data_IF_233889705681
#
_entry.id   IF_233889705681
#
_cell.length_a   1.000
_cell.length_b   1.000
_cell.length_c   1.000
_cell.angle_alpha   90.00
_cell.angle_beta   90.00
_cell.angle_gamma   90.00
#
_symmetry.space_group_name_H-M   'P 1'
#
loop_
_entity.id
_entity.type
_entity.pdbx_description
1 polymer ?
#
# COMPACT_ATOMS: atom_id res chain seq x y z
N UNK A 1 32.37 18.74 10.53
CA UNK A 1 31.35 20.03 10.70
C UNK A 1 31.01 19.93 11.94
N UNK A 2 31.26 21.02 13.03
CA UNK A 2 30.50 21.05 14.51
C UNK A 2 28.56 21.11 14.21
N UNK A 3 27.90 20.72 14.74
CA UNK A 3 26.53 20.61 14.12
C UNK A 3 25.82 22.11 15.13
N UNK A 4 24.95 22.55 14.58
CA UNK A 4 24.54 23.92 15.42
C UNK A 4 23.57 23.03 16.22
N UNK A 5 23.69 23.61 17.28
CA UNK A 5 22.90 23.60 18.54
C UNK A 5 21.71 23.96 18.39
N UNK A 6 20.48 23.20 18.46
CA UNK A 6 19.04 23.17 18.07
C UNK A 6 18.20 23.19 19.29
N UNK A 7 18.84 23.07 20.62
CA UNK A 7 17.93 23.08 21.47
C UNK A 7 18.49 24.14 22.84
N UNK A 8 17.55 24.59 23.77
CA UNK A 8 18.27 25.60 24.70
C UNK A 8 19.23 25.10 25.68
N UNK A 9 20.28 25.31 25.85
CA UNK A 9 20.77 24.55 26.91
C UNK A 9 20.09 24.67 28.76
N UNK A 10 19.72 25.63 28.61
CA UNK A 10 18.67 25.81 29.59
C UNK A 10 17.54 25.38 30.34
N UNK A 11 16.57 25.53 29.03
CA UNK A 11 15.05 24.88 29.04
C UNK A 11 14.95 23.75 27.86
N UNK A 12 15.74 23.24 27.23
CA UNK A 12 15.22 22.44 26.05
C UNK A 12 14.73 22.86 25.18
N UNK A 13 14.21 24.07 25.21
CA UNK A 13 13.11 24.78 24.04
C UNK A 13 14.00 24.98 22.53
N UNK A 14 13.34 24.43 21.43
CA UNK A 14 13.50 24.91 19.79
C UNK A 14 14.70 26.19 19.87
N UNK A 15 15.61 26.06 19.40
CA UNK A 15 15.84 27.67 18.82
C UNK A 15 15.88 28.08 17.54
N UNK A 16 15.79 28.94 17.58
CA UNK A 16 15.33 29.80 16.24
C UNK A 16 17.15 30.70 15.66
N UNK A 17 17.27 30.53 14.55
CA UNK A 17 18.25 31.46 14.08
C UNK A 17 17.28 32.58 13.98
N UNK A 18 18.12 33.55 14.53
CA UNK A 18 17.91 34.99 14.82
C UNK A 18 18.52 35.90 13.45
N UNK A 19 19.62 35.75 13.16
CA UNK A 19 20.95 36.24 12.19
C UNK A 19 21.51 35.18 11.33
N UNK A 20 21.78 35.64 9.79
CA UNK A 20 22.46 35.51 8.65
C UNK A 20 23.47 36.11 8.86
N UNK A 21 24.65 35.65 8.20
CA UNK A 21 25.84 36.62 7.88
C UNK A 21 26.68 36.24 6.61
N UNK A 22 26.48 36.66 5.37
CA UNK A 22 27.70 36.49 4.75
C UNK A 22 29.06 37.20 5.26
N UNK A 23 29.53 35.43 4.73
CA UNK A 23 31.12 36.08 4.77
C UNK A 23 32.01 36.99 3.64
N UNK A 24 31.11 36.58 2.42
CA UNK A 24 31.97 37.54 1.72
C UNK A 24 32.12 39.11 1.75
N UNK A 25 30.49 39.49 2.03
CA UNK A 25 29.99 40.78 1.77
C UNK A 25 29.71 41.31 2.78
N UNK A 26 29.98 40.40 4.26
CA UNK A 26 29.62 41.15 5.85
C UNK A 26 27.71 41.50 5.70
N UNK A 27 27.23 41.37 4.80
CA UNK A 27 25.67 41.50 4.59
C UNK A 27 24.89 40.90 6.17
N UNK A 28 24.49 41.32 6.99
CA UNK A 28 23.18 40.56 7.78
C UNK A 28 21.98 40.82 8.08
N UNK A 29 21.76 39.49 7.86
CA UNK A 29 20.06 39.39 7.67
C UNK A 29 19.44 38.96 8.91
N UNK A 30 18.67 39.98 9.40
CA UNK A 30 18.17 39.36 10.86
C UNK A 30 16.68 39.43 10.84
N UNK A 31 16.21 38.15 11.07
CA UNK A 31 14.45 37.93 10.58
C UNK A 31 14.83 36.43 11.70
N UNK A 32 13.60 36.08 12.01
CA UNK A 32 13.05 34.69 12.82
C UNK A 32 13.60 33.94 11.24
N UNK A 33 14.32 32.92 11.28
CA UNK A 33 14.65 32.08 10.39
C UNK A 33 14.39 30.91 10.59
N UNK A 34 13.20 29.75 10.89
CA UNK A 34 13.29 28.34 11.20
C UNK A 34 14.33 27.41 10.98
N UNK A 35 14.58 26.34 11.49
CA UNK A 35 15.42 24.96 11.24
C UNK A 35 14.98 23.95 10.49
N UNK A 36 15.16 23.41 9.97
CA UNK A 36 14.90 22.46 8.43
C UNK A 36 14.48 20.97 9.50
N UNK A 37 13.77 20.49 8.68
CA UNK A 37 13.60 19.01 9.22
C UNK A 37 15.08 18.36 9.58
N UNK A 38 16.00 18.76 8.49
CA UNK A 38 17.06 17.73 8.97
C UNK A 38 17.95 18.73 9.48
N UNK A 39 18.09 19.73 10.67
CA UNK A 39 18.92 19.92 11.26
C UNK A 39 18.70 19.63 12.76
N UNK A 40 17.49 18.99 12.50
CA UNK A 40 16.96 18.08 13.97
C UNK A 40 17.05 16.84 14.33
N UNK A 41 17.96 16.18 12.93
CA UNK A 41 17.98 15.10 13.19
C UNK A 41 19.31 14.92 14.19
N UNK A 42 19.36 14.11 15.06
CA UNK A 42 20.62 13.34 15.95
C UNK A 42 21.67 12.59 15.29
N UNK A 43 22.99 13.28 15.37
CA UNK A 43 24.18 12.43 15.35
C UNK A 43 24.46 11.23 14.37
N UNK A 44 23.76 10.14 15.09
CA UNK A 44 23.24 8.45 14.84
C UNK A 44 22.22 8.84 13.44
N UNK A 45 21.41 9.29 13.18
CA UNK A 45 20.23 9.76 11.98
C UNK A 45 20.95 10.62 10.94
N UNK A 46 21.57 10.89 11.05
CA UNK A 46 22.50 11.97 10.29
C UNK A 46 23.39 11.24 9.89
N UNK A 47 24.49 10.74 10.43
CA UNK A 47 25.11 9.52 10.08
C UNK A 47 24.58 8.79 8.93
N UNK A 48 23.80 7.74 9.45
CA UNK A 48 23.01 6.75 8.61
C UNK A 48 21.99 7.64 7.80
N UNK A 49 21.55 8.57 7.53
CA UNK A 49 21.22 9.36 6.42
C UNK A 49 22.56 9.74 5.30
N UNK A 50 23.60 9.61 5.51
CA UNK A 50 24.46 10.28 4.85
C UNK A 50 25.13 8.43 4.25
N UNK A 51 25.24 7.56 4.96
CA UNK A 51 25.47 6.16 4.68
C UNK A 51 24.37 5.90 3.71
N UNK A 52 23.18 6.05 4.03
CA UNK A 52 22.02 5.49 3.04
C UNK A 52 22.08 6.02 1.79
N UNK A 53 22.31 7.52 1.33
CA UNK A 53 22.68 8.58 0.21
C UNK A 53 23.90 7.82 -0.55
N UNK A 54 24.76 7.54 0.25
CA UNK A 54 26.33 7.11 -0.77
C UNK A 54 25.95 5.97 -1.17
N UNK A 55 25.00 4.84 -0.52
CA UNK A 55 24.75 3.86 -1.20
C UNK A 55 23.28 3.27 -1.91
N UNK A 56 23.16 4.92 -2.28
CA UNK A 56 21.86 4.87 -3.55
C UNK A 56 20.90 4.37 -3.29
N UNK A 57 20.58 4.82 -1.81
CA UNK A 57 19.61 4.14 -1.23
C UNK A 57 19.16 2.41 -1.00
N UNK A 58 20.31 1.94 -1.28
CA UNK A 58 20.66 0.52 -1.07
C UNK A 58 20.48 -0.19 0.54
N UNK A 59 19.74 -0.32 0.57
CA UNK A 59 19.67 -0.97 2.15
C UNK A 59 20.55 -2.36 2.66
N UNK A 60 20.85 -3.06 1.61
CA UNK A 60 21.95 -4.23 1.24
C UNK A 60 23.50 -3.83 1.81
N UNK A 61 23.98 -2.42 0.59
CA UNK A 61 24.83 -1.74 0.53
C UNK A 61 25.18 -1.06 2.36
N UNK A 62 23.92 -0.51 2.87
CA UNK A 62 24.09 0.21 4.40
C UNK A 62 24.29 -0.57 5.52
N UNK A 63 24.04 -2.26 5.27
CA UNK A 63 24.32 -3.54 6.16
C UNK A 63 25.53 -3.54 6.16
N UNK A 64 26.17 -3.37 5.33
CA UNK A 64 27.46 -4.16 4.88
C UNK A 64 28.63 -3.07 5.57
N UNK A 65 28.25 -1.77 5.23
CA UNK A 65 28.98 -0.18 5.31
C UNK A 65 29.38 -0.23 7.08
N UNK A 66 27.46 -0.66 7.87
CA UNK A 66 27.54 0.29 9.28
C UNK A 66 27.54 -1.35 10.25
N UNK A 67 27.60 -2.67 9.17
CA UNK A 67 28.17 -3.63 9.69
C UNK A 67 26.41 -3.75 10.99
N UNK A 68 25.54 -3.83 10.16
CA UNK A 68 23.76 -4.43 10.87
C UNK A 68 23.18 -4.95 10.48
N UNK A 69 22.51 -5.94 11.00
CA UNK A 69 21.22 -6.63 10.30
C UNK A 69 20.55 -6.44 9.79
N UNK A 70 20.01 -6.50 8.41
CA UNK A 70 18.49 -6.05 8.03
C UNK A 70 17.52 -5.86 8.84
N UNK A 71 17.31 -6.24 9.38
CA UNK A 71 16.03 -5.72 10.76
C UNK A 71 16.36 -4.45 11.24
N UNK A 72 17.81 -4.40 11.68
CA UNK A 72 18.31 -3.24 12.46
C UNK A 72 18.46 -1.93 11.61
N UNK A 73 19.14 -2.22 10.42
CA UNK A 73 19.40 -1.07 8.94
C UNK A 73 18.17 -0.56 8.63
N UNK A 74 16.66 -1.23 8.79
CA UNK A 74 15.48 -1.03 8.37
C UNK A 74 14.85 -0.59 9.43
N UNK A 75 14.63 -0.87 11.05
CA UNK A 75 14.35 0.11 12.12
C UNK A 75 14.90 1.64 12.11
N UNK A 76 16.46 1.58 11.65
CA UNK A 76 17.01 2.95 11.50
C UNK A 76 16.50 3.96 10.10
N UNK A 77 16.15 3.46 9.35
CA UNK A 77 15.27 4.14 8.28
C UNK A 77 13.57 4.45 8.85
N UNK A 78 13.16 3.85 9.35
CA UNK A 78 11.90 3.70 10.16
C UNK A 78 11.62 5.60 11.02
N UNK A 79 13.29 5.04 11.85
CA UNK A 79 13.49 6.15 12.96
C UNK A 79 13.69 7.51 12.09
N UNK A 80 14.70 7.40 11.00
CA UNK A 80 14.85 8.24 10.19
C UNK A 80 13.79 9.12 9.70
N UNK A 81 12.88 8.55 9.12
CA UNK A 81 11.99 8.89 8.35
C UNK A 81 10.41 9.49 9.28
N UNK A 82 10.58 9.04 10.19
CA UNK A 82 9.97 9.96 11.76
C UNK A 82 10.48 10.80 12.25
N UNK A 83 11.83 10.97 12.71
CA UNK A 83 12.80 12.13 12.53
C UNK A 83 12.63 13.28 11.54
N UNK A 84 12.53 12.74 10.37
CA UNK A 84 12.12 13.85 9.32
C UNK A 84 10.92 14.35 8.65
N UNK A 85 9.57 14.12 9.43
CA UNK A 85 8.22 14.30 9.54
C UNK A 85 8.19 13.27 7.64
N UNK A 86 8.67 12.55 7.55
CA UNK A 86 8.42 11.35 6.02
C UNK A 86 8.35 10.15 6.49
N UNK A 87 8.36 9.75 8.12
CA UNK A 87 7.24 8.22 7.78
C UNK A 87 5.52 9.03 7.54
N UNK A 88 5.22 7.85 7.01
CA UNK A 88 3.44 8.05 7.10
C UNK A 88 3.35 7.21 8.68
N UNK A 89 3.63 8.45 9.28
CA UNK A 89 2.00 7.86 10.26
C UNK A 89 1.10 8.04 9.66
N UNK A 90 0.06 7.74 9.90
CA UNK A 90 -1.77 7.69 9.26
C UNK A 90 -1.72 9.03 9.28
N UNK A 91 -0.99 10.10 8.63
CA UNK A 91 -1.60 11.08 8.08
C UNK A 91 -2.96 11.12 7.84
N UNK A 92 -3.95 11.66 8.24
CA UNK A 92 -4.89 12.03 7.90
C UNK A 92 -5.05 12.48 6.47
N UNK A 93 -4.78 10.73 5.64
CA UNK A 93 -5.60 11.02 4.22
C UNK A 93 -6.87 10.71 4.23
N UNK A 94 -7.77 12.78 4.15
CA UNK A 94 -8.93 13.12 4.38
C UNK A 94 -10.20 11.71 4.72
N UNK A 95 -11.04 11.85 5.57
CA UNK A 95 -11.93 10.94 5.74
C UNK A 95 -12.60 10.68 4.56
N UNK A 96 -12.46 9.02 4.44
CA UNK A 96 -13.12 8.47 3.06
C UNK A 96 -14.70 8.85 2.74
N UNK A 97 -15.06 9.94 2.05
CA UNK A 97 -16.55 10.16 2.02
C UNK A 97 -17.22 8.78 2.15
N UNK A 98 -17.99 8.20 3.32
CA UNK A 98 -18.69 6.53 3.38
C UNK A 98 -20.00 7.07 3.61
N UNK A 99 -20.53 8.32 2.83
CA UNK A 99 -21.85 8.59 3.03
C UNK A 99 -22.66 8.07 2.07
N UNK A 100 -22.33 7.22 0.65
CA UNK A 100 -23.07 6.77 -0.18
C UNK A 100 -22.72 5.23 0.03
N UNK A 101 -21.43 4.90 1.10
CA UNK A 101 -20.89 3.03 1.03
C UNK A 101 -22.57 2.30 1.94
N UNK A 102 -23.60 1.98 1.51
CA UNK A 102 -24.26 1.06 2.15
C UNK A 102 -24.41 -0.85 1.88
N UNK A 103 -24.05 -1.30 3.16
CA UNK A 103 -23.45 -2.75 3.18
C UNK A 103 -24.89 -3.29 3.77
N UNK A 104 -25.22 -4.31 3.09
CA UNK A 104 -26.27 -5.25 3.38
C UNK A 104 -26.55 -5.80 4.49
N UNK A 105 -26.40 -5.78 5.73
CA UNK A 105 -26.23 -6.55 7.09
C UNK A 105 -26.76 -8.06 6.49
N UNK A 106 -25.57 -8.78 6.87
CA UNK A 106 -26.19 -10.51 6.90
C UNK A 106 -26.54 -11.15 5.54
N UNK A 107 -25.89 -10.65 4.66
CA UNK A 107 -25.83 -11.08 3.35
C UNK A 107 -24.54 -12.05 3.45
N UNK A 108 -24.60 -13.27 2.16
CA UNK A 108 -23.97 -13.94 2.00
C UNK A 108 -22.81 -13.81 1.27
N UNK A 109 -23.45 -13.26 0.40
CA UNK A 109 -22.64 -12.13 -1.05
C UNK A 109 -21.38 -11.38 -0.70
N UNK A 110 -20.41 -11.92 -1.34
CA UNK A 110 -19.23 -11.54 -1.09
C UNK A 110 -18.93 -10.22 -1.25
N UNK A 111 -19.39 -9.71 -2.08
CA UNK A 111 -19.30 -7.93 -2.09
C UNK A 111 -19.76 -7.04 -1.35
N UNK A 112 -20.77 -8.02 -0.57
CA UNK A 112 -21.06 -7.42 0.66
C UNK A 112 -20.54 -7.50 1.79
N UNK A 113 -20.20 -8.63 2.12
CA UNK A 113 -18.91 -9.71 3.13
C UNK A 113 -17.56 -7.81 3.45
N UNK A 114 -17.25 -7.92 1.73
CA UNK A 114 -15.43 -6.62 1.93
C UNK A 114 -15.94 -5.51 1.89
N UNK A 115 -16.99 -4.99 1.57
CA UNK A 115 -17.83 -3.31 1.52
C UNK A 115 -17.80 -3.68 2.95
N UNK A 116 -18.44 -4.51 4.02
CA UNK A 116 -18.76 -4.35 5.26
C UNK A 116 -17.07 -4.33 5.77
N UNK A 117 -15.90 -4.94 5.99
CA UNK A 117 -15.00 -5.11 6.43
C UNK A 117 -14.37 -4.44 5.92
N UNK A 118 -14.24 -3.42 4.72
CA UNK A 118 -13.63 -2.13 3.95
C UNK A 118 -14.25 -1.16 5.11
N UNK A 119 -15.24 -0.81 5.40
CA UNK A 119 -16.60 0.29 5.68
C UNK A 119 -15.78 0.06 7.32
N UNK A 120 -16.05 -0.93 7.71
CA UNK A 120 -15.66 -1.07 8.99
C UNK A 120 -14.14 -0.57 9.59
N UNK A 121 -13.46 -0.64 8.62
CA UNK A 121 -11.33 -0.04 8.81
C UNK A 121 -11.72 1.64 7.99
N UNK A 122 -13.27 2.51 8.07
CA UNK A 122 -13.28 3.50 7.75
C UNK A 122 -13.20 3.85 6.56
N UNK A 123 -13.10 2.64 5.39
CA UNK A 123 -13.08 3.28 4.07
C UNK A 123 -11.55 2.87 3.27
N UNK A 124 -10.68 2.72 4.06
CA UNK A 124 -9.28 1.97 3.53
C UNK A 124 -8.51 1.18 4.37
N UNK A 125 -8.32 0.42 3.81
CA UNK A 125 -7.79 -0.72 4.11
C UNK A 125 -5.85 -1.19 3.73
N UNK A 126 -5.38 -1.58 4.45
CA UNK A 126 -3.65 -2.39 3.75
C UNK A 126 -4.13 -3.77 3.79
N UNK A 127 -4.45 -4.15 2.34
CA UNK A 127 -4.12 -6.21 2.40
C UNK A 127 -2.09 -6.72 1.32
N UNK A 128 -2.09 -7.48 1.59
CA UNK A 128 -0.96 -8.04 1.71
C UNK A 128 -1.00 -9.20 0.52
N UNK A 129 -0.16 -8.81 -0.69
CA UNK A 129 -0.30 -9.85 -1.96
C UNK A 129 0.82 -11.02 -1.19
N UNK A 130 0.67 -12.09 -2.39
CA UNK A 130 1.36 -13.05 -2.11
C UNK A 130 2.91 -13.07 -1.60
N UNK A 131 3.89 -12.37 -2.15
CA UNK A 131 4.71 -11.96 -1.43
C UNK A 131 5.08 -11.45 -0.31
N UNK A 132 3.91 -10.58 0.09
CA UNK A 132 3.64 -10.09 1.39
C UNK A 132 3.93 -8.27 0.92
N UNK A 133 3.89 -7.71 -0.60
CA UNK A 133 4.10 -6.54 -0.67
C UNK A 133 2.61 -5.95 -0.23
N UNK A 134 2.58 -4.79 0.31
CA UNK A 134 1.43 -4.30 1.10
C UNK A 134 0.56 -3.59 -0.62
N UNK A 135 -0.53 -3.57 -0.31
CA UNK A 135 -1.74 -3.40 -1.76
C UNK A 135 -2.76 -2.41 -1.15
N UNK A 136 -3.08 -0.62 -1.16
CA UNK A 136 -3.33 -0.11 -0.30
C UNK A 136 -5.11 -0.12 -1.32
N UNK A 137 -6.26 -0.31 -0.58
CA UNK A 137 -7.66 -0.51 -1.08
C UNK A 137 -8.27 0.43 -0.85
N UNK A 138 -9.19 1.48 -1.55
CA UNK A 138 -9.59 2.61 -0.58
C UNK A 138 -11.39 2.56 -1.15
N UNK A 139 -12.30 2.52 -0.76
CA UNK A 139 -13.55 2.42 -1.66
C UNK A 139 -13.98 4.44 -1.93
N UNK A 140 -14.59 4.19 -2.67
CA UNK A 140 -14.96 5.17 -3.55
C UNK A 140 -16.45 6.09 -3.08
N UNK A 141 -16.31 7.80 -3.16
CA UNK A 141 -17.50 8.09 -2.80
C UNK A 141 -18.72 7.62 -3.45
N UNK A 142 -18.81 6.64 -4.73
CA UNK A 142 -19.75 6.62 -5.15
C UNK A 142 -20.74 5.39 -4.75
N UNK A 143 -20.13 4.64 -3.57
CA UNK A 143 -20.35 3.22 -2.72
C UNK A 143 -20.86 2.57 -3.37
N UNK A 144 -20.13 2.57 -4.89
CA UNK A 144 -20.15 0.91 -5.55
C UNK A 144 -18.64 0.92 -5.97
N UNK A 145 -17.86 1.50 -6.12
CA UNK A 145 -16.41 1.38 -6.46
C UNK A 145 -15.59 1.02 -5.38
N UNK A 146 -13.89 0.48 -5.75
CA UNK A 146 -12.97 0.55 -5.24
C UNK A 146 -11.70 1.00 -6.00
N UNK A 147 -10.52 1.58 -5.12
CA UNK A 147 -9.33 1.59 -6.54
C UNK A 147 -8.44 0.89 -5.37
N UNK A 148 -7.09 1.36 -6.33
CA UNK A 148 -6.11 0.19 -5.06
C UNK A 148 -4.69 1.26 -5.85
N UNK A 149 -3.89 1.56 -5.36
CA UNK A 149 -2.52 1.77 -5.59
C UNK A 149 -1.75 1.37 -6.45
N UNK A 150 -2.32 -0.52 -6.44
CA UNK A 150 -1.86 -1.24 -7.37
C UNK A 150 -2.15 -1.31 -8.41
N UNK A 151 -3.58 -0.72 -8.99
CA UNK A 151 -4.53 -0.76 -10.17
C UNK A 151 -3.86 0.65 -10.71
N UNK A 152 -4.28 0.92 -12.28
CA UNK A 152 -4.07 1.99 -12.88
C UNK A 152 -5.59 2.62 -12.13
N UNK A 153 -5.27 4.16 -12.40
CA UNK A 153 -6.11 5.07 -11.78
C UNK A 153 -7.58 5.30 -12.06
N UNK A 154 -7.49 4.79 -13.89
CA UNK A 154 -9.01 4.92 -14.41
C UNK A 154 -9.47 3.97 -14.65
N UNK A 155 -9.08 2.74 -14.12
CA UNK A 155 -9.32 1.21 -13.48
C UNK A 155 -10.04 1.04 -12.65
N UNK A 156 -11.47 1.46 -11.81
CA UNK A 156 -12.33 1.25 -10.81
C UNK A 156 -12.85 -0.16 -11.12
N UNK A 157 -12.92 -1.06 -9.94
CA UNK A 157 -13.49 -2.39 -10.15
C UNK A 157 -14.89 -1.58 -9.01
N UNK A 158 -15.94 -2.36 -9.60
CA UNK A 158 -16.90 -2.67 -8.33
C UNK A 158 -16.85 -3.74 -8.07
N UNK A 159 -17.47 -3.71 -6.10
CA UNK A 159 -17.49 -4.84 -5.45
C UNK A 159 -17.95 -6.32 -6.24
N UNK A 160 -19.02 -6.27 -6.76
CA UNK A 160 -19.20 -7.62 -7.64
C UNK A 160 -18.16 -8.65 -8.40
N UNK A 161 -16.62 -7.96 -8.30
CA UNK A 161 -15.98 -8.49 -9.23
C UNK A 161 -15.68 -9.63 -8.36
N UNK A 162 -15.45 -9.84 -7.43
CA UNK A 162 -15.51 -10.64 -6.37
C UNK A 162 -16.38 -12.23 -5.75
N UNK A 163 -17.68 -11.51 -6.02
CA UNK A 163 -18.74 -12.46 -6.27
C UNK A 163 -18.65 -13.47 -7.94
N UNK A 164 -18.09 -13.00 -8.48
CA UNK A 164 -18.05 -13.28 -10.31
C UNK A 164 -16.49 -14.25 -9.89
N UNK A 165 -15.64 -13.78 -8.91
CA UNK A 165 -14.43 -14.93 -8.65
C UNK A 165 -15.14 -15.85 -7.68
N UNK A 166 -15.85 -15.51 -6.97
CA UNK A 166 -15.94 -16.65 -5.88
C UNK A 166 -17.15 -17.63 -6.36
N UNK A 167 -17.88 -17.01 -7.45
CA UNK A 167 -18.69 -18.02 -7.90
C UNK A 167 -18.05 -19.02 -9.46
N UNK A 168 -17.05 -18.88 -9.60
CA UNK A 168 -16.20 -19.67 -10.31
C UNK A 168 -15.30 -20.75 -9.77
N UNK A 169 -14.93 -20.03 -8.45
CA UNK A 169 -14.19 -21.29 -7.61
C UNK A 169 -15.41 -22.12 -6.74
N UNK A 170 -16.49 -21.56 -6.66
CA UNK A 170 -17.54 -22.69 -6.12
C UNK A 170 -17.86 -23.73 -7.30
N UNK A 171 -17.97 -23.08 -8.91
CA UNK A 171 -18.37 -23.86 -9.90
C UNK A 171 -17.22 -25.30 -10.53
N UNK A 172 -16.55 -24.45 -9.71
CA UNK A 172 -14.90 -25.48 -10.10
C UNK A 172 -14.31 -26.29 -8.63
N UNK A 173 -15.43 -26.47 -7.72
CA UNK A 173 -15.14 -27.13 -6.64
C UNK A 173 -14.27 -26.64 -5.34
N UNK A 174 -13.96 -25.40 -5.40
CA UNK A 174 -13.71 -24.50 -4.52
C UNK A 174 -12.35 -24.08 -4.46
N UNK A 175 -11.95 -24.31 -5.63
CA UNK A 175 -10.77 -23.76 -6.35
C UNK A 175 -10.55 -23.51 -7.90
N UNK A 176 -9.73 -22.87 -8.02
CA UNK A 176 -9.58 -22.23 -9.98
C UNK A 176 -8.27 -21.66 -9.79
N UNK A 177 -7.50 -21.80 -11.22
CA UNK A 177 -6.25 -21.09 -11.67
C UNK A 177 -6.64 -19.98 -11.67
N UNK A 178 -5.72 -18.82 -11.19
CA UNK A 178 -5.43 -17.60 -11.30
C UNK A 178 -5.50 -17.09 -12.65
N UNK A 179 -4.81 -18.08 -13.74
CA UNK A 179 -4.43 -17.18 -14.74
C UNK A 179 -3.16 -16.87 -15.05
N UNK A 180 -2.84 -15.74 -16.42
CA UNK A 180 -1.69 -14.65 -16.60
C UNK A 180 -2.49 -14.28 -18.20
N UNK A 181 -3.15 -12.72 -17.28
CA UNK A 181 -3.48 -12.12 -18.45
C UNK A 181 -2.72 -10.81 -18.82
N UNK A 182 -1.48 -11.06 -18.54
CA UNK A 182 -0.04 -10.33 -18.98
C UNK A 182 0.33 -11.17 -20.06
N UNK A 183 0.41 -12.30 -20.21
CA UNK A 183 1.44 -12.78 -21.11
C UNK A 183 0.23 -13.50 -22.16
N UNK A 184 -0.79 -13.53 -22.05
CA UNK A 184 -1.63 -14.43 -22.87
C UNK A 184 -3.69 -13.75 -23.24
N UNK A 185 -3.60 -13.50 -24.25
CA UNK A 185 -5.18 -12.40 -24.52
C UNK A 185 -5.80 -13.54 -23.95
N UNK A 186 -7.74 -13.17 -23.77
CA UNK A 186 -8.31 -13.55 -23.34
C UNK A 186 -9.16 -14.98 -24.35
N UNK A 187 -9.07 -16.54 -23.74
CA UNK A 187 -9.27 -17.57 -24.17
C UNK A 187 -8.40 -18.02 -24.78
N UNK A 188 -6.66 -17.77 -24.74
CA UNK A 188 -5.69 -18.23 -24.86
C UNK A 188 -5.23 -19.34 -23.57
N UNK A 189 -4.20 -20.15 -23.62
CA UNK A 189 -3.89 -21.20 -22.45
C UNK A 189 -2.92 -20.75 -21.61
N UNK A 190 -4.09 -20.24 -20.43
CA UNK A 190 -3.22 -19.30 -19.68
C UNK A 190 -3.96 -17.53 -18.97
N UNK A 191 -5.08 -17.91 -20.01
CA UNK A 191 -6.27 -16.76 -19.93
C UNK A 191 -7.81 -17.43 -19.96
N UNK A 192 -7.65 -18.40 -19.90
CA UNK A 192 -9.59 -19.05 -20.24
C UNK A 192 -10.05 -18.65 -19.72
N UNK A 193 -11.67 -18.55 -20.35
CA UNK A 193 -12.54 -18.10 -19.08
C UNK A 193 -12.97 -18.38 -18.11
N UNK A 194 -12.20 -20.14 -17.61
CA UNK A 194 -12.24 -20.59 -16.56
C UNK A 194 -11.06 -20.12 -15.81
N UNK A 195 -10.27 -19.40 -15.58
CA UNK A 195 -9.09 -18.58 -14.82
C UNK A 195 -9.67 -17.77 -14.14
N UNK A 196 -9.23 -17.19 -12.91
CA UNK A 196 -9.63 -15.76 -12.33
C UNK A 196 -9.45 -14.75 -13.11
N UNK A 197 -8.29 -14.85 -14.30
CA UNK A 197 -8.04 -13.49 -14.87
C UNK A 197 -8.98 -13.21 -15.81
N UNK A 198 -9.06 -14.37 -16.72
CA UNK A 198 -10.88 -14.51 -17.72
C UNK A 198 -11.71 -14.54 -17.29
N UNK A 199 -12.31 -14.87 -15.87
CA UNK A 199 -13.81 -14.32 -15.69
C UNK A 199 -13.91 -13.18 -15.22
N UNK A 200 -12.74 -12.45 -14.58
CA UNK A 200 -12.87 -10.99 -14.54
C UNK A 200 -13.16 -10.28 -15.52
N UNK A 201 -12.04 -10.62 -16.87
CA UNK A 201 -12.30 -9.90 -18.14
C UNK A 201 -13.13 -9.93 -18.67
N UNK A 202 -14.31 -11.03 -18.79
CA UNK A 202 -15.56 -11.81 -19.13
C UNK A 202 -16.40 -10.54 -18.82
N UNK A 203 -17.10 -10.38 -17.28
CA UNK A 203 -17.14 -9.73 -16.14
C UNK A 203 -16.91 -8.11 -16.87
N UNK A 204 -16.17 -7.63 -17.05
CA UNK A 204 -15.72 -6.19 -17.14
C UNK A 204 -15.84 -6.07 -19.24
N UNK A 205 -16.65 -6.91 -19.85
CA UNK A 205 -16.98 -6.80 -20.91
C UNK A 205 -15.85 -6.66 -22.09
N UNK A 206 -14.86 -7.53 -22.17
CA UNK A 206 -14.28 -7.87 -22.74
C UNK A 206 -14.09 -9.25 -23.78
N UNK A 207 -13.83 -9.17 -24.86
CA UNK A 207 -13.83 -10.19 -26.01
C UNK A 207 -12.86 -11.16 -26.21
N UNK A 208 -13.03 -12.59 -26.61
CA UNK A 208 -12.17 -13.30 -26.56
C UNK A 208 -11.26 -12.97 -27.59
N UNK A 209 -9.71 -13.03 -27.22
CA UNK A 209 -8.70 -12.59 -28.27
C UNK A 209 -8.36 -11.17 -28.13
N UNK A 210 -9.04 -10.44 -26.93
CA UNK A 210 -8.58 -9.14 -26.50
C UNK A 210 -7.20 -9.14 -25.28
N UNK A 211 -6.57 -8.41 -25.31
CA UNK A 211 -5.51 -7.91 -24.67
C UNK A 211 -6.09 -7.79 -22.86
N UNK A 212 -5.90 -8.20 -21.80
CA UNK A 212 -6.90 -7.79 -20.56
C UNK A 212 -5.57 -7.34 -19.45
N UNK A 213 -5.86 -6.67 -18.92
CA UNK A 213 -5.33 -6.38 -17.65
C UNK A 213 -5.63 -6.75 -16.46
N UNK A 214 -4.02 -7.63 -16.39
CA UNK A 214 -4.28 -8.45 -14.68
C UNK A 214 -4.36 -8.02 -13.22
N UNK A 215 -5.65 -7.81 -12.73
CA UNK A 215 -5.85 -7.51 -11.44
C UNK A 215 -5.64 -8.32 -10.52
N UNK A 216 -5.47 -9.93 -10.99
CA UNK A 216 -5.75 -10.93 -9.80
C UNK A 216 -4.97 -10.67 -8.79
N UNK A 217 -3.81 -10.07 -8.77
CA UNK A 217 -3.00 -10.38 -7.51
C UNK A 217 -3.39 -9.29 -6.70
N UNK A 218 -4.48 -8.29 -6.92
CA UNK A 218 -4.72 -7.53 -5.99
C UNK A 218 -6.23 -8.24 -5.73
N UNK A 219 -6.71 -8.83 -6.41
CA UNK A 219 -8.03 -9.15 -6.05
C UNK A 219 -7.74 -10.43 -5.13
N UNK A 220 -7.13 -11.41 -5.36
CA UNK A 220 -6.62 -12.52 -4.81
C UNK A 220 -6.50 -11.62 -3.22
N UNK A 221 -5.82 -10.97 -2.57
CA UNK A 221 -4.93 -9.99 -1.46
C UNK A 221 -6.10 -10.05 -0.77
N UNK A 222 -7.29 -8.70 -1.41
CA UNK A 222 -8.58 -9.16 -0.71
C UNK A 222 -9.01 -10.28 -0.43
N UNK A 223 -9.42 -11.17 -1.12
CA UNK A 223 -10.38 -12.49 -0.94
C UNK A 223 -9.58 -12.94 0.35
N UNK A 224 -8.33 -13.32 0.55
CA UNK A 224 -7.50 -13.89 1.63
C UNK A 224 -7.65 -12.36 2.97
N UNK A 225 -7.19 -11.56 2.89
CA UNK A 225 -7.39 -10.34 3.45
C UNK A 225 -8.92 -10.57 4.50
N UNK A 226 -9.69 -10.74 4.02
CA UNK A 226 -11.33 -11.16 3.79
C UNK A 226 -11.35 -12.38 4.68
N UNK A 227 -10.69 -14.07 4.54
CA UNK A 227 -10.62 -14.78 4.70
C UNK A 227 -11.79 -15.70 4.40
N UNK A 228 -11.92 -15.32 2.63
CA UNK A 228 -12.42 -15.66 1.93
C UNK A 228 -11.78 -17.03 1.24
N UNK A 229 -10.29 -16.96 0.52
CA UNK A 229 -10.20 -17.44 -0.09
C UNK A 229 -8.51 -17.18 0.44
N UNK A 230 -8.20 -19.11 0.20
CA UNK A 230 -6.26 -18.66 0.16
C UNK A 230 -5.71 -18.19 -0.78
N UNK A 231 -4.56 -17.42 -0.73
CA UNK A 231 -3.87 -16.58 -1.82
C UNK A 231 -2.45 -17.99 -2.62
N UNK A 232 -3.33 -18.75 -2.89
CA UNK A 232 -2.31 -20.05 -3.36
C UNK A 232 -1.62 -19.68 -4.85
N UNK A 233 0.03 -20.31 -4.79
CA UNK A 233 0.59 -20.14 -5.88
C UNK A 233 0.73 -21.04 -7.53
N UNK A 234 -0.59 -19.53 -7.98
CA UNK A 234 -1.05 -19.57 -9.39
C UNK A 234 -2.41 -20.17 -9.18
N UNK A 235 -3.36 -20.50 -7.87
CA UNK A 235 -4.97 -20.89 -7.86
C UNK A 235 -5.07 -19.83 -6.65
N UNK A 236 -6.39 -19.54 -6.52
CA UNK A 236 -7.31 -19.29 -5.90
C UNK A 236 -8.07 -20.41 -4.90
N UNK A 237 -8.39 -20.61 -3.47
CA UNK A 237 -9.07 -21.89 -2.75
C UNK A 237 -9.67 -21.03 -1.42
N UNK A 238 -10.80 -21.26 -2.20
CA UNK A 238 -11.92 -21.13 -0.89
C UNK A 238 -11.54 -21.60 0.34
N UNK A 239 -11.75 -21.01 1.65
CA UNK A 239 -11.52 -21.69 2.50
C UNK A 239 -12.38 -22.23 3.66
N UNK A 240 -12.38 -23.43 4.37
CA UNK A 240 -13.13 -23.73 5.32
C UNK A 240 -14.45 -23.43 5.81
N UNK A 241 -13.80 -22.09 6.26
CA UNK A 241 -14.63 -21.33 7.13
C UNK A 241 -15.23 -20.74 6.12
N UNK A 242 -15.26 -19.75 4.83
CA UNK A 242 -16.19 -19.64 4.13
C UNK A 242 -17.51 -20.57 3.59
N UNK A 243 -16.85 -21.78 3.09
CA UNK A 243 -17.43 -22.70 2.56
C UNK A 243 -18.57 -23.11 3.64
N UNK A 244 -18.13 -23.15 4.95
CA UNK A 244 -19.06 -23.73 6.27
C UNK A 244 -20.37 -22.53 6.16
N UNK A 245 -20.25 -21.18 5.73
CA UNK A 245 -21.36 -20.14 5.63
C UNK A 245 -22.09 -19.96 4.28
N UNK A 246 -21.82 -21.03 3.41
CA UNK A 246 -22.28 -21.34 2.63
C UNK A 246 -23.70 -22.22 2.35
#
# INVERSE_FOLDING_TARGET
MKRMITKCPGCQGTLHIAKLQCPDCGMELKNDFSLSRFDRLDDAQYEFLLTFLKSRGSLKEVQAELQLSYPAAKKKLEELLVALDLSETTEKRGEVDMSNLKVEQGSTEVSEIIKGKIKENGGHVTVYTARGLPCEITAEPDGKTFSSNKLPVSDRYDYKVFDVIVDLLLEQGGRARKGNGRNYKLGEKGCETDTVVGAIAVYRGYELGASVYDPVFVMAAVLEWAGIAENGRGELILTNEYKSML
#
